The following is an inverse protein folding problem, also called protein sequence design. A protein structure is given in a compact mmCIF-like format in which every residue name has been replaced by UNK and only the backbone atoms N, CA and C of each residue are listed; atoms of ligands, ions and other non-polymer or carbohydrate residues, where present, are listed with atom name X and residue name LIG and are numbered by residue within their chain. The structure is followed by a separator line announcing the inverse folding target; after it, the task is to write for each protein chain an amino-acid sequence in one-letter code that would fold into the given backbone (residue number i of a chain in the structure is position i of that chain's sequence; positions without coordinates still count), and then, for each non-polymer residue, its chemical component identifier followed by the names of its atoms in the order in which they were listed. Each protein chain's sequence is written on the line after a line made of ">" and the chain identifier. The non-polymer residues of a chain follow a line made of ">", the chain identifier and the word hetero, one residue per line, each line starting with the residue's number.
data_IF_711723712424
#
_entry.id   IF_711723712424
#
_cell.length_a   1.000
_cell.length_b   1.000
_cell.length_c   1.000
_cell.angle_alpha   90.00
_cell.angle_beta   90.00
_cell.angle_gamma   90.00
#
_symmetry.space_group_name_H-M   'P 1'
#
loop_
_entity.id
_entity.type
_entity.pdbx_description
1 polymer ?
#
# COMPACT_ATOMS: atom_id res chain seq x y z
N UNK A 1 -0.83 -22.59 -41.85
CA UNK A 1 0.48 -22.94 -40.84
C UNK A 1 1.17 -21.80 -40.41
N UNK A 2 1.52 -20.91 -41.34
CA UNK A 2 1.96 -19.52 -40.55
C UNK A 2 1.92 -18.85 -39.35
N UNK A 3 0.37 -19.04 -39.69
CA UNK A 3 -0.30 -18.33 -38.11
C UNK A 3 -0.61 -19.26 -36.68
N UNK A 4 -0.03 -20.39 -37.03
CA UNK A 4 -0.02 -21.34 -35.85
C UNK A 4 1.45 -20.93 -35.24
N UNK A 5 2.39 -20.78 -36.26
CA UNK A 5 3.65 -20.77 -35.69
C UNK A 5 3.79 -19.38 -35.44
N UNK A 6 3.66 -18.25 -35.75
CA UNK A 6 3.18 -17.31 -34.73
C UNK A 6 2.55 -17.42 -33.24
N UNK A 7 1.50 -18.24 -33.40
CA UNK A 7 1.07 -18.05 -31.79
C UNK A 7 1.82 -18.94 -30.74
N UNK A 8 2.70 -20.05 -31.61
CA UNK A 8 3.96 -20.77 -30.53
C UNK A 8 5.03 -19.67 -30.26
N UNK A 9 5.28 -18.65 -31.43
CA UNK A 9 6.21 -18.23 -31.24
C UNK A 9 6.44 -17.11 -30.14
N UNK A 10 4.86 -16.31 -30.18
CA UNK A 10 4.32 -15.35 -29.46
C UNK A 10 4.04 -16.02 -27.66
N UNK A 11 3.62 -17.03 -27.67
CA UNK A 11 3.97 -18.14 -26.52
C UNK A 11 4.92 -18.30 -25.55
N UNK A 12 6.15 -18.49 -26.59
CA UNK A 12 7.43 -18.39 -26.04
C UNK A 12 7.77 -17.29 -26.11
N UNK A 13 7.56 -16.55 -26.38
CA UNK A 13 8.14 -14.92 -26.13
C UNK A 13 7.39 -14.61 -24.65
N UNK A 14 6.23 -14.48 -24.51
CA UNK A 14 6.09 -13.95 -23.66
C UNK A 14 6.18 -15.61 -22.10
N UNK A 15 6.29 -16.31 -22.53
CA UNK A 15 6.74 -17.40 -21.55
C UNK A 15 8.70 -16.86 -20.82
N UNK A 16 9.39 -16.80 -21.78
CA UNK A 16 10.57 -16.26 -21.55
C UNK A 16 10.62 -14.71 -20.93
N UNK A 17 9.61 -13.72 -20.78
CA UNK A 17 9.45 -12.61 -19.90
C UNK A 17 9.28 -13.04 -18.61
N UNK A 18 8.31 -13.97 -18.76
CA UNK A 18 7.97 -14.66 -17.14
C UNK A 18 8.68 -15.01 -16.25
N UNK A 19 9.49 -16.00 -16.87
CA UNK A 19 10.67 -16.46 -16.29
C UNK A 19 11.74 -15.21 -15.99
N UNK A 20 12.13 -14.46 -16.99
CA UNK A 20 12.77 -13.39 -16.75
C UNK A 20 13.08 -12.29 -15.19
N UNK A 21 11.43 -12.20 -15.30
CA UNK A 21 10.75 -11.17 -14.10
C UNK A 21 10.85 -12.33 -12.77
N UNK A 22 10.49 -13.32 -13.09
CA UNK A 22 10.63 -13.91 -11.83
C UNK A 22 12.43 -14.35 -11.20
N UNK A 23 13.09 -14.48 -12.24
CA UNK A 23 14.52 -14.43 -11.96
C UNK A 23 14.92 -13.05 -10.94
N UNK A 24 14.40 -11.97 -11.68
CA UNK A 24 15.08 -11.03 -11.46
C UNK A 24 14.32 -10.54 -9.81
N UNK A 25 13.30 -11.00 -9.70
CA UNK A 25 12.51 -10.46 -8.42
C UNK A 25 13.02 -11.88 -7.12
N UNK A 26 13.23 -12.80 -7.47
CA UNK A 26 13.66 -13.90 -6.89
C UNK A 26 15.30 -13.76 -6.15
N UNK A 27 16.13 -13.15 -7.06
CA UNK A 27 17.42 -13.15 -6.60
C UNK A 27 17.44 -11.84 -5.39
N UNK A 28 17.04 -10.92 -5.42
CA UNK A 28 16.94 -9.97 -4.14
C UNK A 28 16.32 -10.34 -2.99
N UNK A 29 15.04 -11.21 -3.14
CA UNK A 29 14.49 -11.52 -1.59
C UNK A 29 15.50 -12.60 -1.20
N UNK A 30 15.84 -13.71 -1.89
CA UNK A 30 16.88 -14.63 -1.46
C UNK A 30 17.74 -14.06 -0.85
N UNK A 31 18.51 -12.72 -1.48
CA UNK A 31 19.55 -12.00 -0.20
C UNK A 31 19.48 -11.68 0.58
N UNK A 32 18.19 -10.48 0.59
CA UNK A 32 17.44 -10.22 1.87
C UNK A 32 16.74 -11.45 2.72
N UNK A 33 16.64 -12.70 2.75
CA UNK A 33 16.07 -13.96 3.24
C UNK A 33 17.70 -14.09 4.14
N UNK A 34 18.74 -14.05 3.36
CA UNK A 34 19.98 -14.65 3.82
C UNK A 34 20.69 -13.53 4.79
N UNK A 35 20.29 -12.54 4.50
CA UNK A 35 21.09 -11.40 5.61
C UNK A 35 20.26 -11.07 6.64
N UNK A 36 18.66 -11.62 6.64
CA UNK A 36 17.85 -11.73 7.99
C UNK A 36 18.21 -12.70 8.89
N UNK A 37 18.49 -13.93 8.26
CA UNK A 37 18.66 -15.50 8.94
C UNK A 37 19.78 -14.91 9.88
N UNK A 38 20.79 -14.90 9.06
CA UNK A 38 22.18 -14.25 9.80
C UNK A 38 22.13 -12.63 10.99
N UNK A 39 20.90 -11.79 10.53
CA UNK A 39 20.69 -11.12 11.57
C UNK A 39 19.70 -11.55 13.21
N UNK A 40 19.06 -12.74 12.74
CA UNK A 40 18.75 -13.87 13.54
C UNK A 40 19.46 -14.39 14.31
N UNK A 41 20.45 -14.87 13.93
CA UNK A 41 21.76 -15.68 14.09
C UNK A 41 22.48 -15.53 15.13
N UNK A 42 23.01 -13.73 15.19
CA UNK A 42 23.59 -12.79 15.55
C UNK A 42 23.11 -12.40 16.83
N UNK A 43 21.94 -11.64 16.46
CA UNK A 43 21.19 -11.36 17.68
C UNK A 43 20.14 -12.05 18.86
N UNK A 44 20.08 -13.20 18.45
CA UNK A 44 19.01 -14.11 18.71
C UNK A 44 17.66 -14.24 18.53
N UNK A 45 16.67 -14.72 18.45
CA UNK A 45 15.50 -14.91 18.04
C UNK A 45 14.88 -13.83 19.13
N UNK A 46 14.29 -13.30 19.87
CA UNK A 46 14.21 -12.93 20.52
C UNK A 46 13.98 -11.45 20.53
N UNK A 47 15.42 -10.76 20.66
CA UNK A 47 15.94 -9.51 20.64
C UNK A 47 15.64 -9.25 18.77
N UNK A 48 15.67 -9.95 17.94
CA UNK A 48 15.46 -9.91 16.61
C UNK A 48 13.76 -9.44 16.63
N UNK A 49 12.74 -10.08 17.21
CA UNK A 49 11.33 -10.14 17.02
C UNK A 49 11.14 -8.55 17.70
N UNK A 50 12.10 -8.04 18.89
CA UNK A 50 11.68 -7.05 19.35
C UNK A 50 12.08 -5.68 18.40
N UNK A 51 13.05 -5.99 18.03
CA UNK A 51 13.53 -4.94 16.86
C UNK A 51 13.01 -5.16 15.56
N UNK A 52 12.57 -5.71 15.14
CA UNK A 52 11.40 -5.87 13.79
C UNK A 52 10.05 -4.55 14.36
N UNK A 53 9.38 -5.28 15.67
CA UNK A 53 8.41 -4.82 16.65
C UNK A 53 8.63 -3.27 16.59
N UNK A 54 9.75 -3.17 17.26
CA UNK A 54 10.54 -1.81 17.38
C UNK A 54 10.49 -0.56 16.33
N UNK A 55 10.34 -1.37 15.45
CA UNK A 55 10.75 -0.65 13.87
C UNK A 55 9.47 -0.61 12.86
N UNK A 56 8.52 -1.43 12.96
CA UNK A 56 7.22 -1.35 12.47
C UNK A 56 6.65 0.10 13.69
N UNK A 57 6.37 -0.28 14.89
CA UNK A 57 6.04 0.92 15.90
C UNK A 57 6.54 2.32 15.33
N UNK A 58 7.44 2.67 15.12
CA UNK A 58 8.64 3.88 14.67
C UNK A 58 7.95 4.16 13.14
N UNK A 59 7.28 3.65 12.17
CA UNK A 59 7.01 3.30 11.03
C UNK A 59 5.93 4.16 11.23
N UNK A 60 4.74 3.12 12.08
CA UNK A 60 3.92 3.89 12.54
C UNK A 60 3.29 5.22 13.09
N UNK A 61 4.24 5.53 14.16
CA UNK A 61 4.79 6.73 14.67
C UNK A 61 5.07 7.96 13.20
N UNK A 62 5.84 7.44 12.64
CA UNK A 62 6.50 8.52 11.76
C UNK A 62 5.57 9.01 11.09
N UNK A 63 4.59 7.87 9.86
CA UNK A 63 3.43 8.04 9.33
C UNK A 63 2.00 8.79 9.77
N UNK A 64 1.66 8.56 11.06
CA UNK A 64 0.84 9.00 11.86
C UNK A 64 1.56 10.63 12.16
N UNK A 65 3.09 10.79 12.63
CA UNK A 65 3.42 12.29 12.47
C UNK A 65 3.30 12.80 11.46
N UNK A 66 3.61 12.47 10.32
CA UNK A 66 3.27 13.45 8.39
C UNK A 66 1.93 13.53 8.39
N UNK A 67 1.30 12.47 8.88
CA UNK A 67 -0.15 12.45 8.71
C UNK A 67 -0.72 13.76 9.59
N UNK A 68 -0.69 13.53 11.03
CA UNK A 68 -0.62 14.89 11.77
C UNK A 68 -0.30 16.28 11.28
N UNK A 69 1.07 16.00 10.77
CA UNK A 69 1.53 17.47 9.93
C UNK A 69 0.54 17.74 8.37
N UNK A 70 0.02 16.71 7.98
CA UNK A 70 -0.75 17.28 6.65
C UNK A 70 -2.41 18.15 6.94
N UNK A 71 -2.13 17.13 8.46
CA UNK A 71 -3.90 18.05 8.78
C UNK A 71 -3.52 18.91 9.94
N UNK A 72 -2.41 19.29 9.99
CA UNK A 72 -1.89 20.37 11.10
C UNK A 72 -2.99 21.76 10.81
N UNK A 73 -3.53 22.32 9.55
CA UNK A 73 -4.43 23.30 9.17
C UNK A 73 -5.91 23.11 9.46
N UNK A 74 -6.29 21.91 9.80
CA UNK A 74 -7.58 21.30 10.14
C UNK A 74 -7.68 20.79 11.54
N UNK A 75 -8.89 21.01 12.21
CA UNK A 75 -9.13 20.39 13.50
C UNK A 75 -9.11 18.92 13.59
N UNK A 76 -7.94 18.45 13.34
CA UNK A 76 -7.70 16.69 13.75
C UNK A 76 -7.60 16.80 15.34
N UNK A 77 -8.91 16.32 15.68
CA UNK A 77 -9.04 15.85 17.12
C UNK A 77 -9.18 14.53 16.62
N UNK A 78 -8.53 13.63 17.99
CA UNK A 78 -8.88 12.05 18.43
C UNK A 78 -9.07 12.08 19.35
N UNK A 79 -10.75 11.72 19.49
CA UNK A 79 -11.37 12.12 20.63
C UNK A 79 -10.98 10.35 21.77
N UNK A 80 -11.07 11.04 22.83
CA UNK A 80 -10.97 9.43 23.46
C UNK A 80 -12.05 8.48 23.31
N UNK A 81 -12.38 7.42 23.86
CA UNK A 81 -13.37 6.19 23.66
C UNK A 81 -14.60 6.39 24.58
N UNK A 82 -14.34 7.30 26.13
CA UNK A 82 -15.17 8.06 26.73
C UNK A 82 -15.76 9.23 26.47
N UNK A 83 -15.02 9.80 25.71
CA UNK A 83 -16.06 11.42 25.06
C UNK A 83 -16.57 11.03 24.12
N UNK A 84 -16.21 9.76 23.13
CA UNK A 84 -17.10 9.38 22.04
C UNK A 84 -18.43 8.88 22.67
N UNK A 85 -18.77 8.07 23.48
CA UNK A 85 -19.70 8.06 24.51
C UNK A 85 -20.27 8.62 24.70
N UNK A 86 -20.14 9.58 25.97
CA UNK A 86 -20.91 10.97 26.26
C UNK A 86 -21.43 12.00 24.74
N UNK A 87 -20.64 11.86 23.92
CA UNK A 87 -20.66 12.75 23.03
C UNK A 87 -20.52 11.95 21.25
N UNK A 88 -21.77 11.42 20.53
CA UNK A 88 -21.38 10.61 19.31
C UNK A 88 -21.19 11.99 18.28
N UNK A 89 -21.49 13.16 18.17
CA UNK A 89 -21.91 13.99 17.51
C UNK A 89 -20.05 14.50 17.10
N UNK A 90 -19.14 14.30 17.60
CA UNK A 90 -17.94 14.93 17.97
C UNK A 90 -17.09 13.82 16.43
N UNK A 91 -17.68 12.76 16.32
CA UNK A 91 -16.92 11.92 15.40
C UNK A 91 -16.89 12.67 13.72
N UNK A 92 -18.29 13.99 13.73
CA UNK A 92 -18.61 14.79 12.22
C UNK A 92 -17.46 15.95 12.39
N UNK A 93 -16.63 16.12 13.53
CA UNK A 93 -16.51 16.94 13.80
C UNK A 93 -14.87 16.57 13.94
N UNK A 94 -14.39 15.20 14.05
CA UNK A 94 -13.02 14.58 13.77
C UNK A 94 -12.69 14.32 12.41
N UNK A 95 -13.75 14.25 11.56
CA UNK A 95 -13.15 14.04 10.58
C UNK A 95 -12.32 15.25 9.78
N UNK A 96 -11.18 14.65 9.32
CA UNK A 96 -10.21 15.96 8.74
C UNK A 96 -10.71 16.40 7.15
N UNK A 97 -11.37 17.73 7.05
CA UNK A 97 -11.41 18.12 6.02
C UNK A 97 -10.71 17.98 4.44
N UNK A 98 -9.46 18.34 4.86
CA UNK A 98 -8.31 17.87 3.39
C UNK A 98 -8.15 16.51 2.87
N UNK A 99 -8.46 15.82 3.73
CA UNK A 99 -8.53 14.27 3.34
C UNK A 99 -10.05 13.81 3.22
N UNK A 100 -11.22 14.41 3.37
CA UNK A 100 -12.60 14.50 2.83
C UNK A 100 -12.32 15.05 1.53
N UNK A 101 -12.21 16.02 1.00
CA UNK A 101 -11.64 16.50 -0.29
C UNK A 101 -10.67 16.19 -0.97
N UNK A 102 -9.65 15.26 -0.72
CA UNK A 102 -8.94 14.44 -1.35
C UNK A 102 -9.61 13.67 -2.03
N UNK A 103 -10.45 12.41 -1.10
CA UNK A 103 -11.58 11.58 -1.06
C UNK A 103 -12.45 11.59 -2.13
N UNK A 104 -12.84 12.90 -1.78
CA UNK A 104 -14.18 13.19 -2.84
C UNK A 104 -13.67 13.79 -4.13
N UNK A 105 -12.47 14.37 -4.33
CA UNK A 105 -11.92 14.75 -5.91
C UNK A 105 -11.48 13.10 -6.64
N UNK A 106 -10.65 12.26 -5.80
CA UNK A 106 -10.28 10.81 -6.12
C UNK A 106 -11.56 10.08 -6.88
N UNK A 107 -12.60 9.94 -6.11
CA UNK A 107 -14.20 9.45 -6.27
C UNK A 107 -14.82 10.08 -7.73
N UNK A 108 -14.77 11.56 -7.88
CA UNK A 108 -15.15 12.16 -8.88
C UNK A 108 -13.86 11.77 -10.18
N UNK A 109 -12.81 11.51 -9.81
CA UNK A 109 -11.81 11.07 -11.16
C UNK A 109 -12.22 10.17 -11.35
N UNK A 110 -12.27 8.49 -10.27
CA UNK A 110 -12.96 7.46 -10.72
C UNK A 110 -13.51 7.66 -11.93
N UNK A 111 -14.75 8.46 -11.07
CA UNK A 111 -16.21 7.96 -12.04
C UNK A 111 -16.09 8.33 -13.48
N UNK A 112 -15.25 9.24 -13.63
CA UNK A 112 -14.97 10.11 -14.95
C UNK A 112 -13.70 9.03 -15.59
N UNK A 113 -13.44 8.53 -15.25
CA UNK A 113 -12.66 7.45 -16.09
C UNK A 113 -13.67 6.36 -16.32
N UNK A 114 -14.17 5.68 -15.35
CA UNK A 114 -14.63 4.51 -15.27
C UNK A 114 -15.86 4.83 -16.44
N UNK A 115 -16.62 5.99 -16.72
CA UNK A 115 -16.82 6.69 -17.68
C UNK A 115 -16.71 6.63 -19.24
N UNK A 116 -15.35 7.18 -18.99
CA UNK A 116 -14.57 6.82 -20.14
C UNK A 116 -14.51 5.42 -20.80
N UNK A 117 -13.91 4.67 -19.75
CA UNK A 117 -13.73 3.24 -20.12
C UNK A 117 -14.83 2.47 -20.85
N UNK A 118 -16.10 2.98 -20.00
CA UNK A 118 -17.50 2.57 -20.65
C UNK A 118 -17.64 2.69 -21.84
N UNK A 119 -17.45 4.15 -22.72
CA UNK A 119 -17.64 4.46 -24.13
C UNK A 119 -16.58 4.47 -24.76
N UNK A 120 -15.76 3.56 -24.14
CA UNK A 120 -14.68 2.99 -24.83
C UNK A 120 -14.73 1.43 -25.38
N UNK A 121 -15.18 0.84 -24.35
CA UNK A 121 -15.65 -0.54 -24.88
C UNK A 121 -16.99 -0.82 -25.86
N UNK A 122 -18.05 -0.23 -25.85
CA UNK A 122 -19.06 0.19 -26.49
C UNK A 122 -20.27 -0.78 -25.99
N UNK A 123 -20.48 -0.74 -24.68
CA UNK A 123 -22.09 -0.48 -24.22
C UNK A 123 -22.63 0.68 -24.47
#
# INVERSE_FOLDING_TARGET
>A
MLNRLKGYATKGIWQSFAIIIVMFIAGPEIVISMELMALVEVMGASSFVLMYFSGLRLVCKNTLNKFSKFECYSLFFIPSFANLRQMPSLLYHTIPHRLCAISFLTLITAVVLLSYIQLLFGV
#
